data_IF_914649228061
#
_entry.id   IF_914649228061
#
_cell.length_a   1.000
_cell.length_b   1.000
_cell.length_c   1.000
_cell.angle_alpha   90.00
_cell.angle_beta   90.00
_cell.angle_gamma   90.00
#
_symmetry.space_group_name_H-M   'P 1'
#
loop_
_entity.id
_entity.type
_entity.pdbx_description
1 polymer ?
2 polymer ?
3 non-polymer ?
4 non-polymer ?
5 water ?
#
# COMPACT_ATOMS: atom_id res chain seq x y z
N UNK A 8 -16.32 -9.97 -17.08
CA UNK A 8 -15.37 -9.74 -15.90
C UNK A 8 -13.96 -9.13 -16.17
N UNK A 9 -13.45 -8.40 -15.19
CA UNK A 9 -12.15 -7.78 -15.31
C UNK A 9 -11.09 -8.45 -14.45
N UNK A 10 -9.83 -8.36 -14.85
CA UNK A 10 -8.72 -8.85 -14.04
C UNK A 10 -8.21 -7.68 -13.20
N UNK A 11 -7.74 -8.01 -12.00
CA UNK A 11 -7.15 -7.03 -11.09
C UNK A 11 -5.94 -6.41 -11.79
N UNK A 12 -5.74 -5.11 -11.60
CA UNK A 12 -4.53 -4.43 -12.13
C UNK A 12 -3.36 -5.10 -11.46
N UNK A 13 -2.31 -5.45 -12.23
CA UNK A 13 -1.16 -6.12 -11.59
C UNK A 13 -0.32 -5.23 -10.69
N UNK A 14 0.24 -5.83 -9.65
CA UNK A 14 1.06 -5.11 -8.69
C UNK A 14 2.47 -4.87 -9.27
N UNK A 15 3.13 -3.85 -8.76
CA UNK A 15 4.50 -3.55 -9.12
C UNK A 15 5.08 -3.00 -7.81
N UNK A 16 6.38 -3.18 -7.66
CA UNK A 16 7.08 -2.71 -6.46
C UNK A 16 6.85 -1.23 -6.31
N UNK A 17 6.88 -0.77 -5.06
CA UNK A 17 6.75 0.64 -4.78
C UNK A 17 8.06 1.32 -5.09
N UNK A 18 9.16 0.58 -5.06
CA UNK A 18 10.45 1.17 -5.38
C UNK A 18 11.00 1.93 -4.17
N UNK A 19 12.26 2.41 -4.30
CA UNK A 19 12.92 3.15 -3.22
C UNK A 19 12.46 4.55 -2.89
N UNK A 20 11.66 5.19 -3.77
CA UNK A 20 11.18 6.57 -3.55
C UNK A 20 9.70 6.60 -3.19
N UNK A 21 9.18 5.45 -2.72
CA UNK A 21 7.81 5.34 -2.34
C UNK A 21 7.51 6.46 -1.29
N UNK A 22 8.50 6.97 -0.53
CA UNK A 22 8.23 8.06 0.45
C UNK A 22 7.70 9.35 -0.19
N UNK A 23 8.11 9.62 -1.41
CA UNK A 23 7.65 10.82 -2.09
C UNK A 23 6.11 10.86 -2.10
N UNK A 24 5.46 9.78 -2.52
CA UNK A 24 4.05 9.86 -2.59
C UNK A 24 3.32 9.49 -1.32
N UNK A 25 3.94 8.67 -0.48
CA UNK A 25 3.23 8.23 0.70
C UNK A 25 3.66 8.83 2.04
N UNK A 26 4.90 9.32 2.13
CA UNK A 26 5.41 9.95 3.37
C UNK A 26 6.26 11.13 2.91
N UNK A 27 5.65 12.09 2.22
CA UNK A 27 6.49 13.20 1.75
C UNK A 27 7.44 13.93 2.71
N UNK A 28 7.04 14.04 3.96
CA UNK A 28 7.85 14.71 4.96
C UNK A 28 9.17 13.93 5.09
N UNK A 29 9.13 12.62 4.94
CA UNK A 29 10.36 11.87 5.05
C UNK A 29 11.28 12.13 3.86
N UNK A 30 10.71 12.48 2.71
CA UNK A 30 11.55 12.81 1.54
C UNK A 30 11.82 14.32 1.57
N UNK A 31 11.44 15.00 2.64
CA UNK A 31 11.64 16.46 2.74
C UNK A 31 10.83 17.25 1.70
N UNK A 32 9.58 16.86 1.57
CA UNK A 32 8.66 17.51 0.67
C UNK A 32 7.47 18.03 1.49
N UNK A 33 7.38 19.35 1.62
CA UNK A 33 6.27 19.93 2.34
C UNK A 33 5.32 20.40 1.27
N UNK A 34 4.22 19.69 1.09
CA UNK A 34 3.21 20.04 0.08
C UNK A 34 1.80 19.99 0.62
N UNK A 35 1.55 19.12 1.58
CA UNK A 35 0.23 18.94 2.16
C UNK A 35 0.13 19.56 3.54
N UNK A 36 -1.04 20.03 3.91
CA UNK A 36 -1.29 20.60 5.22
C UNK A 36 -1.49 19.42 6.19
N UNK A 37 -2.27 18.43 5.76
CA UNK A 37 -2.51 17.24 6.59
C UNK A 37 -1.75 16.04 6.03
N UNK A 38 -0.82 15.53 6.80
CA UNK A 38 0.00 14.41 6.38
C UNK A 38 -0.36 13.15 7.15
N UNK A 39 -0.54 12.07 6.42
CA UNK A 39 -0.87 10.78 7.03
C UNK A 39 0.38 10.33 7.78
N UNK A 40 0.22 9.76 8.97
CA UNK A 40 1.41 9.36 9.71
C UNK A 40 1.20 8.07 10.49
N UNK A 41 2.09 7.85 11.46
CA UNK A 41 2.14 6.62 12.30
C UNK A 41 1.56 6.74 13.71
N UNK A 42 0.78 7.79 13.97
CA UNK A 42 0.20 7.99 15.27
C UNK A 42 -1.31 7.77 15.21
N UNK A 43 -1.75 6.64 15.71
CA UNK A 43 -3.18 6.31 15.67
C UNK A 43 -3.93 6.80 16.97
N UNK A 44 -3.20 7.33 17.95
CA UNK A 44 -3.83 7.76 19.21
C UNK A 44 -4.14 9.24 19.19
N UNK A 45 -5.43 9.56 19.30
CA UNK A 45 -5.88 10.95 19.35
C UNK A 45 -6.13 11.20 20.85
N UNK A 46 -6.27 12.44 21.28
CA UNK A 46 -6.45 12.75 22.71
C UNK A 46 -7.56 11.98 23.43
N UNK A 47 -8.73 11.87 22.79
CA UNK A 47 -9.85 11.13 23.39
C UNK A 47 -9.94 9.66 23.03
N UNK A 48 -8.91 9.12 22.38
CA UNK A 48 -8.93 7.71 21.97
C UNK A 48 -8.95 6.80 23.17
N UNK A 49 -9.83 5.82 23.14
CA UNK A 49 -9.99 4.86 24.23
C UNK A 49 -9.01 3.69 24.11
N UNK A 50 -8.60 3.17 25.25
CA UNK A 50 -7.78 1.96 25.26
C UNK A 50 -6.39 2.06 25.80
N UNK A 51 -5.68 0.95 25.90
CA UNK A 51 -4.34 1.08 26.39
C UNK A 51 -3.35 1.35 25.29
N UNK A 52 -2.62 2.43 25.50
CA UNK A 52 -1.62 2.94 24.59
C UNK A 52 -0.47 1.99 24.51
N UNK A 53 0.02 1.73 23.29
CA UNK A 53 1.18 0.85 23.19
C UNK A 53 2.00 1.35 22.05
N UNK A 54 3.27 0.99 22.06
CA UNK A 54 4.13 1.37 20.94
C UNK A 54 4.47 0.05 20.24
N UNK A 55 4.43 0.05 18.92
CA UNK A 55 4.79 -1.17 18.19
C UNK A 55 6.06 -0.77 17.43
N UNK A 56 7.11 -1.56 17.55
CA UNK A 56 8.35 -1.23 16.86
C UNK A 56 9.16 -2.46 16.46
N UNK A 57 10.04 -2.32 15.44
CA UNK A 57 10.90 -3.42 15.02
C UNK A 57 11.73 -3.00 13.83
N UNK A 58 12.32 -3.98 13.15
CA UNK A 58 13.07 -3.74 11.90
C UNK A 58 12.62 -4.81 10.88
N UNK A 59 12.92 -4.59 9.60
CA UNK A 59 12.58 -5.60 8.58
C UNK A 59 13.94 -6.03 8.07
N UNK A 60 14.20 -7.33 8.02
CA UNK A 60 15.50 -7.89 7.60
C UNK A 60 15.43 -8.64 6.26
N UNK A 61 16.45 -8.50 5.42
CA UNK A 61 16.47 -9.17 4.12
C UNK A 61 17.13 -10.52 4.28
N UNK A 62 17.36 -11.22 3.17
CA UNK A 62 17.97 -12.54 3.27
C UNK A 62 19.42 -12.61 3.74
N UNK A 63 20.13 -11.49 3.84
CA UNK A 63 21.50 -11.49 4.35
C UNK A 63 21.45 -11.14 5.87
N UNK A 64 20.24 -10.97 6.42
CA UNK A 64 20.18 -10.57 7.82
C UNK A 64 20.37 -9.06 7.95
N UNK A 65 20.27 -8.30 6.87
CA UNK A 65 20.42 -6.85 7.00
C UNK A 65 19.08 -6.11 6.97
N UNK A 66 18.97 -4.99 7.71
CA UNK A 66 17.71 -4.24 7.71
C UNK A 66 17.42 -3.50 6.43
N UNK A 67 16.15 -3.49 6.05
CA UNK A 67 15.72 -2.73 4.85
C UNK A 67 15.63 -1.30 5.35
N UNK A 68 16.43 -0.41 4.78
CA UNK A 68 16.35 0.97 5.24
C UNK A 68 15.45 1.82 4.34
N UNK A 69 14.67 1.16 3.45
CA UNK A 69 13.77 1.92 2.59
C UNK A 69 12.33 1.35 2.60
N UNK A 70 12.03 0.55 3.61
CA UNK A 70 10.71 -0.11 3.66
C UNK A 70 9.62 0.81 4.22
N UNK A 71 8.41 0.66 3.69
CA UNK A 71 7.27 1.46 4.16
C UNK A 71 6.30 0.43 4.78
N UNK A 72 5.69 0.75 5.92
CA UNK A 72 4.78 -0.19 6.60
C UNK A 72 3.47 0.47 6.89
N UNK A 73 2.37 -0.29 6.81
CA UNK A 73 1.06 0.24 7.22
C UNK A 73 0.40 -0.85 8.13
N UNK A 74 -0.45 -0.40 9.06
CA UNK A 74 -1.16 -1.30 9.93
C UNK A 74 -2.63 -0.92 9.88
N UNK A 75 -3.50 -1.91 10.06
CA UNK A 75 -4.93 -1.74 10.08
C UNK A 75 -5.36 -2.58 11.28
N UNK A 76 -6.20 -1.99 12.16
CA UNK A 76 -6.64 -2.69 13.35
C UNK A 76 -7.97 -2.18 13.88
N UNK A 77 -8.54 -2.96 14.78
CA UNK A 77 -9.80 -2.58 15.41
C UNK A 77 -9.57 -1.68 16.61
N UNK A 78 -10.65 -1.13 17.16
CA UNK A 78 -10.52 -0.29 18.37
C UNK A 78 -10.40 -1.17 19.60
N UNK A 79 -10.47 -0.55 20.78
CA UNK A 79 -10.28 -1.28 22.03
C UNK A 79 -11.39 -2.36 22.26
N UNK A 80 -12.56 -2.17 21.67
CA UNK A 80 -13.64 -3.12 21.82
C UNK A 80 -13.76 -4.11 20.69
N UNK A 81 -12.77 -4.14 19.79
CA UNK A 81 -12.81 -5.06 18.65
C UNK A 81 -13.76 -4.71 17.50
N UNK A 82 -13.99 -3.41 17.29
CA UNK A 82 -14.84 -2.93 16.22
C UNK A 82 -13.94 -2.11 15.27
N UNK A 83 -14.10 -2.35 13.97
CA UNK A 83 -13.32 -1.64 12.96
C UNK A 83 -13.99 -0.34 12.59
N UNK A 84 -13.20 0.74 12.43
CA UNK A 84 -13.82 2.03 12.05
C UNK A 84 -13.97 2.03 10.51
N UNK A 85 -14.89 1.17 10.04
CA UNK A 85 -15.14 1.04 8.59
C UNK A 85 -16.60 0.73 8.41
N UNK A 86 -17.19 1.21 7.32
CA UNK A 86 -18.62 0.95 7.05
C UNK A 86 -18.87 -0.54 6.78
N UNK A 87 -17.81 -1.29 6.46
CA UNK A 87 -17.92 -2.72 6.20
C UNK A 87 -17.99 -3.55 7.46
N UNK A 88 -17.75 -2.94 8.62
CA UNK A 88 -17.86 -3.74 9.86
C UNK A 88 -19.38 -3.95 10.14
N UNK A 89 -19.77 -5.21 10.32
CA UNK A 89 -21.16 -5.58 10.50
C UNK A 89 -21.55 -5.92 11.94
N UNK A 90 -20.74 -5.55 12.93
CA UNK A 90 -21.12 -5.93 14.29
C UNK A 90 -22.32 -5.17 14.90
N UNK A 91 -22.73 -4.06 14.33
CA UNK A 91 -23.87 -3.38 14.93
C UNK A 91 -23.48 -2.75 16.25
N UNK A 92 -22.19 -2.48 16.40
CA UNK A 92 -21.70 -1.84 17.62
C UNK A 92 -21.14 -0.48 17.26
N UNK A 93 -21.11 0.41 18.25
CA UNK A 93 -20.55 1.72 18.00
C UNK A 93 -19.01 1.63 18.17
N UNK A 94 -18.29 2.15 17.19
CA UNK A 94 -16.86 2.14 17.20
C UNK A 94 -16.36 3.40 17.95
N UNK A 95 -15.14 3.35 18.49
CA UNK A 95 -14.56 4.53 19.15
C UNK A 95 -14.63 5.63 18.04
N UNK A 96 -15.19 6.82 18.33
CA UNK A 96 -15.24 7.82 17.25
C UNK A 96 -13.97 8.63 16.98
N UNK A 97 -12.99 8.41 17.83
CA UNK A 97 -11.75 9.14 17.73
C UNK A 97 -10.65 8.17 17.41
N UNK A 98 -10.87 7.37 16.36
CA UNK A 98 -9.89 6.36 16.00
C UNK A 98 -9.99 5.97 14.52
N UNK A 99 -8.91 6.23 13.82
CA UNK A 99 -8.86 5.95 12.39
C UNK A 99 -8.65 4.44 12.11
N UNK A 100 -7.89 3.77 12.98
CA UNK A 100 -7.62 2.35 12.83
C UNK A 100 -6.44 2.03 11.92
N UNK A 101 -5.93 3.05 11.24
CA UNK A 101 -4.81 2.87 10.28
C UNK A 101 -3.65 3.89 10.49
N UNK A 102 -2.45 3.48 10.12
CA UNK A 102 -1.30 4.37 10.19
C UNK A 102 -0.27 3.90 9.17
N UNK A 103 0.73 4.75 8.88
CA UNK A 103 1.76 4.43 7.91
C UNK A 103 3.06 4.98 8.46
N UNK A 104 4.15 4.24 8.29
CA UNK A 104 5.43 4.79 8.73
C UNK A 104 6.54 4.32 7.82
N UNK A 105 7.72 4.88 7.91
CA UNK A 105 8.78 4.32 7.08
C UNK A 105 9.99 3.99 7.95
N UNK A 106 10.81 3.01 7.61
CA UNK A 106 11.97 2.78 8.45
C UNK A 106 12.91 3.99 8.30
N UNK A 107 13.65 4.27 9.35
CA UNK A 107 14.67 5.29 9.39
C UNK A 107 15.70 4.92 8.33
N UNK A 108 16.15 5.89 7.55
CA UNK A 108 17.11 5.64 6.47
C UNK A 108 18.46 5.16 6.96
N UNK A 109 18.80 5.48 8.21
CA UNK A 109 20.10 5.07 8.72
C UNK A 109 20.07 3.76 9.51
N UNK A 110 19.06 3.60 10.37
CA UNK A 110 19.00 2.41 11.19
C UNK A 110 18.02 1.35 10.78
N UNK A 111 16.99 1.73 10.03
CA UNK A 111 15.97 0.77 9.68
C UNK A 111 14.93 0.59 10.77
N UNK A 112 14.96 1.32 11.90
CA UNK A 112 13.90 1.10 12.87
C UNK A 112 12.60 1.78 12.41
N UNK A 113 11.47 1.16 12.72
CA UNK A 113 10.17 1.74 12.42
C UNK A 113 9.35 1.59 13.69
N UNK A 114 8.29 2.39 13.82
CA UNK A 114 7.40 2.27 14.97
C UNK A 114 6.05 2.94 14.71
N UNK A 115 5.09 2.58 15.54
CA UNK A 115 3.76 3.18 15.50
C UNK A 115 3.34 3.43 16.97
N UNK A 116 2.60 4.49 17.21
CA UNK A 116 2.02 4.77 18.52
C UNK A 116 0.58 4.37 18.29
N UNK A 117 0.13 3.36 19.01
CA UNK A 117 -1.24 2.96 18.78
C UNK A 117 -1.93 2.47 20.04
N UNK A 118 -3.02 1.76 19.86
CA UNK A 118 -3.78 1.21 20.97
C UNK A 118 -3.81 -0.31 20.84
N UNK A 119 -3.90 -1.05 21.95
CA UNK A 119 -3.95 -2.51 21.83
C UNK A 119 -5.36 -2.88 21.40
N UNK A 120 -5.53 -3.61 20.27
CA UNK A 120 -6.90 -3.93 19.89
C UNK A 120 -7.66 -4.97 20.66
N UNK A 121 -8.98 -4.84 20.66
CA UNK A 121 -9.84 -5.83 21.33
C UNK A 121 -10.06 -6.99 20.37
N UNK A 122 -10.58 -8.11 20.86
CA UNK A 122 -10.82 -9.29 20.04
C UNK A 122 -11.94 -9.03 19.07
N UNK A 123 -11.77 -9.54 17.85
CA UNK A 123 -12.71 -9.39 16.74
C UNK A 123 -13.34 -10.78 16.40
N UNK A 124 -14.63 -10.81 16.03
CA UNK A 124 -15.28 -12.08 15.68
C UNK A 124 -14.53 -12.71 14.48
N UNK A 125 -14.41 -14.04 14.52
CA UNK A 125 -13.81 -14.78 13.43
C UNK A 125 -14.96 -15.37 12.64
N UNK A 126 -14.69 -16.27 11.71
CA UNK A 126 -15.76 -16.85 10.93
C UNK A 126 -16.54 -17.88 11.71
N UNK A 127 -17.78 -18.10 11.27
CA UNK A 127 -18.65 -19.11 11.90
C UNK A 127 -18.67 -19.07 13.43
N UNK A 128 -18.96 -17.92 14.02
CA UNK A 128 -19.05 -17.85 15.47
C UNK A 128 -17.77 -17.94 16.29
N UNK A 129 -16.60 -17.94 15.64
CA UNK A 129 -15.37 -18.03 16.43
C UNK A 129 -14.95 -16.62 16.88
N UNK A 130 -13.92 -16.59 17.72
CA UNK A 130 -13.36 -15.35 18.19
C UNK A 130 -11.89 -15.31 17.86
N UNK A 131 -11.46 -14.25 17.21
CA UNK A 131 -10.05 -14.20 16.90
C UNK A 131 -9.27 -13.57 18.09
N UNK A 132 -8.01 -13.94 18.24
CA UNK A 132 -7.17 -13.34 19.27
C UNK A 132 -6.86 -11.93 18.79
N UNK A 133 -6.52 -10.97 19.70
CA UNK A 133 -6.19 -9.58 19.32
C UNK A 133 -5.03 -9.61 18.33
N UNK A 134 -5.12 -8.79 17.28
CA UNK A 134 -4.06 -8.75 16.27
C UNK A 134 -4.11 -7.45 15.52
N UNK A 135 -3.01 -7.12 14.87
CA UNK A 135 -2.93 -5.95 14.02
C UNK A 135 -2.60 -6.48 12.59
N UNK A 136 -3.30 -6.03 11.57
CA UNK A 136 -2.91 -6.47 10.20
C UNK A 136 -1.80 -5.51 9.70
N UNK A 137 -0.77 -6.06 9.07
CA UNK A 137 0.37 -5.23 8.67
C UNK A 137 0.78 -5.57 7.27
N UNK A 138 1.15 -4.55 6.51
CA UNK A 138 1.60 -4.76 5.14
C UNK A 138 2.92 -3.97 4.96
N UNK A 139 3.79 -4.58 4.19
CA UNK A 139 5.14 -4.12 3.91
C UNK A 139 5.30 -3.82 2.41
N UNK A 140 5.87 -2.65 2.03
CA UNK A 140 6.13 -2.30 0.62
C UNK A 140 7.58 -1.80 0.54
N UNK A 141 8.32 -2.17 -0.49
CA UNK A 141 9.67 -1.66 -0.63
C UNK A 141 10.24 -2.08 -1.97
N UNK A 142 11.33 -1.40 -2.33
CA UNK A 142 12.09 -1.80 -3.48
C UNK A 142 12.39 -3.30 -3.29
N UNK A 143 12.34 -4.06 -4.38
CA UNK A 143 12.63 -5.48 -4.31
C UNK A 143 11.38 -6.31 -4.00
N UNK A 144 10.34 -5.67 -3.47
CA UNK A 144 9.11 -6.40 -3.09
C UNK A 144 8.04 -6.08 -4.17
N UNK A 145 7.71 -7.09 -5.00
CA UNK A 145 6.79 -6.90 -6.15
C UNK A 145 5.31 -6.75 -5.82
N UNK A 146 4.92 -7.33 -4.70
CA UNK A 146 3.55 -7.28 -4.20
C UNK A 146 3.63 -7.06 -2.70
N UNK A 147 2.87 -6.08 -2.16
CA UNK A 147 2.95 -5.87 -0.72
C UNK A 147 2.80 -7.17 0.05
N UNK A 148 3.59 -7.36 1.09
CA UNK A 148 3.54 -8.61 1.90
C UNK A 148 2.63 -8.40 3.12
N UNK A 149 1.58 -9.21 3.22
CA UNK A 149 0.64 -9.08 4.35
C UNK A 149 1.11 -10.02 5.48
N UNK A 150 1.02 -9.57 6.74
CA UNK A 150 1.31 -10.49 7.85
C UNK A 150 0.39 -9.99 9.00
N UNK A 151 0.46 -10.63 10.18
CA UNK A 151 -0.35 -10.19 11.31
C UNK A 151 0.55 -10.13 12.54
N UNK A 152 0.20 -9.27 13.47
CA UNK A 152 0.99 -9.13 14.69
C UNK A 152 0.10 -9.58 15.86
N UNK A 153 0.47 -10.62 16.63
CA UNK A 153 -0.30 -11.06 17.81
C UNK A 153 0.56 -10.66 19.02
N UNK A 154 0.01 -10.76 20.23
CA UNK A 154 0.71 -10.28 21.42
C UNK A 154 1.09 -11.44 22.36
N UNK A 155 2.33 -11.47 22.85
CA UNK A 155 2.74 -12.62 23.69
C UNK A 155 2.00 -12.72 25.03
N UNK A 156 1.45 -11.62 25.50
CA UNK A 156 0.66 -11.68 26.74
C UNK A 156 -0.80 -12.15 26.47
N UNK A 157 -1.11 -12.65 25.26
CA UNK A 157 -2.46 -13.15 25.00
C UNK A 157 -2.33 -14.63 24.62
N UNK A 158 -1.53 -15.36 25.40
CA UNK A 158 -1.25 -16.79 25.16
C UNK A 158 -2.51 -17.62 24.97
N UNK A 159 -3.43 -17.41 25.89
CA UNK A 159 -4.70 -18.07 25.92
C UNK A 159 -5.52 -17.84 24.63
N UNK A 160 -5.74 -16.56 24.27
CA UNK A 160 -6.48 -16.31 23.04
C UNK A 160 -5.71 -16.78 21.79
N UNK A 161 -4.36 -16.63 21.77
CA UNK A 161 -3.54 -17.06 20.62
C UNK A 161 -3.66 -18.53 20.33
N UNK A 162 -3.63 -19.35 21.39
CA UNK A 162 -3.77 -20.80 21.23
C UNK A 162 -5.08 -21.22 20.53
N UNK A 163 -6.13 -20.41 20.63
CA UNK A 163 -7.47 -20.72 20.07
C UNK A 163 -7.74 -19.90 18.80
N UNK A 164 -6.84 -19.02 18.41
CA UNK A 164 -7.08 -18.21 17.22
C UNK A 164 -7.17 -19.06 15.93
N UNK A 165 -8.23 -18.88 15.13
CA UNK A 165 -8.48 -19.60 13.87
C UNK A 165 -7.36 -19.43 12.82
N UNK A 166 -6.88 -18.20 12.63
CA UNK A 166 -5.82 -18.01 11.64
C UNK A 166 -4.50 -18.65 12.04
N UNK A 167 -4.04 -18.42 13.28
CA UNK A 167 -2.78 -19.05 13.73
C UNK A 167 -2.92 -20.56 13.65
N UNK A 168 -4.11 -21.10 13.99
CA UNK A 168 -4.30 -22.53 13.96
C UNK A 168 -4.41 -23.13 12.55
N UNK A 169 -4.54 -22.28 11.55
CA UNK A 169 -4.65 -22.74 10.21
C UNK A 169 -3.25 -22.80 9.54
N UNK A 170 -2.18 -22.46 10.29
CA UNK A 170 -0.80 -22.58 9.79
C UNK A 170 -0.41 -24.02 10.24
N UNK A 171 -0.29 -24.97 9.28
CA UNK A 171 -0.01 -26.34 9.71
C UNK A 171 1.39 -26.62 10.23
N UNK A 172 2.38 -25.77 9.93
CA UNK A 172 3.76 -25.98 10.39
C UNK A 172 3.75 -25.13 11.65
N UNK A 173 3.58 -25.77 12.79
CA UNK A 173 3.38 -25.06 14.05
C UNK A 173 4.53 -24.22 14.61
N UNK A 174 5.75 -24.55 14.25
CA UNK A 174 6.91 -23.81 14.68
C UNK A 174 6.89 -22.41 14.04
N UNK A 175 6.12 -22.21 12.96
CA UNK A 175 6.10 -20.93 12.28
C UNK A 175 5.12 -19.96 12.92
N UNK A 176 4.18 -20.48 13.72
CA UNK A 176 3.23 -19.59 14.38
C UNK A 176 3.93 -18.55 15.26
N UNK A 177 5.00 -18.95 15.94
CA UNK A 177 5.67 -18.01 16.81
C UNK A 177 6.23 -16.79 16.07
N UNK A 178 6.51 -16.88 14.77
CA UNK A 178 7.04 -15.66 14.15
C UNK A 178 6.02 -14.54 14.14
N UNK A 179 4.75 -14.82 14.42
CA UNK A 179 3.73 -13.74 14.37
C UNK A 179 3.41 -13.15 15.76
N UNK A 180 4.18 -13.54 16.76
CA UNK A 180 3.93 -13.09 18.14
C UNK A 180 4.96 -12.03 18.55
N UNK A 181 4.48 -10.84 18.82
CA UNK A 181 5.36 -9.75 19.21
C UNK A 181 5.68 -9.85 20.74
N UNK A 182 6.86 -9.38 21.17
CA UNK A 182 7.23 -9.45 22.60
C UNK A 182 6.99 -8.17 23.40
N UNK A 183 6.29 -8.31 24.50
CA UNK A 183 5.93 -7.18 25.34
C UNK A 183 7.14 -6.79 26.17
N UNK A 184 7.37 -5.49 26.27
CA UNK A 184 8.46 -4.94 27.07
C UNK A 184 7.89 -3.69 27.69
N UNK A 185 8.55 -3.18 28.72
CA UNK A 185 8.07 -1.97 29.38
C UNK A 185 9.13 -0.90 29.57
N UNK A 186 9.29 -0.05 28.55
CA UNK A 186 10.28 1.02 28.57
C UNK A 186 9.84 2.23 29.37
N UNK A 187 10.39 2.37 30.57
CA UNK A 187 10.10 3.53 31.38
C UNK A 187 8.60 3.86 31.49
N UNK A 188 7.82 2.87 31.89
CA UNK A 188 6.37 3.07 32.03
C UNK A 188 5.54 2.84 30.76
N UNK A 189 6.17 2.82 29.58
CA UNK A 189 5.43 2.61 28.33
C UNK A 189 5.39 1.14 27.95
N UNK A 190 4.32 0.69 27.35
CA UNK A 190 4.24 -0.71 26.95
C UNK A 190 4.71 -0.73 25.48
N UNK A 191 5.71 -1.55 25.17
CA UNK A 191 6.28 -1.63 23.83
C UNK A 191 6.18 -3.05 23.35
N UNK A 192 5.76 -3.26 22.11
CA UNK A 192 5.76 -4.62 21.59
C UNK A 192 6.82 -4.66 20.48
N UNK A 193 7.76 -5.58 20.56
CA UNK A 193 8.82 -5.60 19.55
C UNK A 193 8.42 -6.63 18.51
N UNK A 194 8.36 -6.25 17.23
CA UNK A 194 8.00 -7.26 16.23
C UNK A 194 9.00 -7.08 15.08
N UNK A 195 9.95 -8.02 14.90
CA UNK A 195 10.89 -7.95 13.81
C UNK A 195 10.36 -8.89 12.76
N UNK A 196 10.55 -8.49 11.52
CA UNK A 196 10.09 -9.23 10.37
C UNK A 196 11.30 -9.69 9.61
N UNK A 197 11.30 -10.97 9.24
CA UNK A 197 12.45 -11.61 8.50
C UNK A 197 11.84 -12.13 7.22
N UNK A 198 12.22 -11.44 6.15
CA UNK A 198 11.64 -11.75 4.86
C UNK A 198 12.10 -13.05 4.29
N UNK A 199 13.32 -13.46 4.60
CA UNK A 199 13.82 -14.69 4.00
C UNK A 199 14.75 -15.46 4.96
N UNK A 200 14.97 -16.75 4.81
CA UNK A 200 15.90 -17.38 5.73
C UNK A 200 15.35 -18.13 6.93
N UNK A 201 16.20 -18.30 7.93
CA UNK A 201 15.76 -18.99 9.14
C UNK A 201 14.81 -18.04 9.86
N UNK A 202 13.77 -18.62 10.43
CA UNK A 202 12.77 -17.86 11.18
C UNK A 202 12.06 -16.87 10.29
N UNK A 203 11.87 -17.23 9.04
CA UNK A 203 11.18 -16.34 8.12
C UNK A 203 9.76 -16.10 8.61
N UNK A 204 9.35 -14.83 8.62
CA UNK A 204 7.99 -14.48 9.10
C UNK A 204 6.96 -15.04 8.15
N UNK A 205 5.88 -15.56 8.72
CA UNK A 205 4.73 -16.04 7.90
C UNK A 205 4.09 -14.84 7.16
N UNK A 206 3.82 -15.02 5.86
CA UNK A 206 3.12 -14.01 5.07
C UNK A 206 1.86 -14.69 4.52
N UNK A 207 0.78 -13.92 4.50
CA UNK A 207 -0.50 -14.42 4.04
C UNK A 207 -0.96 -13.88 2.67
N UNK A 208 -1.84 -14.66 2.03
CA UNK A 208 -2.47 -14.26 0.80
C UNK A 208 -3.91 -14.09 1.35
N UNK A 209 -4.34 -12.85 1.49
CA UNK A 209 -5.63 -12.55 2.14
C UNK A 209 -6.81 -12.28 1.26
N UNK B 4 -28.73 -6.57 0.13
CA UNK B 4 -27.47 -7.30 -0.30
C UNK B 4 -26.51 -7.53 0.87
N UNK B 5 -26.12 -8.79 1.07
CA UNK B 5 -25.20 -9.10 2.16
C UNK B 5 -23.90 -9.54 1.49
N UNK B 6 -22.84 -8.78 1.73
CA UNK B 6 -21.56 -9.08 1.13
C UNK B 6 -20.80 -10.21 1.80
N UNK B 7 -20.18 -11.06 0.99
CA UNK B 7 -19.38 -12.15 1.53
C UNK B 7 -17.90 -11.76 1.34
N UNK B 8 -17.05 -12.68 0.97
CA UNK B 8 -15.61 -12.34 0.89
C UNK B 8 -15.14 -11.76 -0.43
N UNK B 9 -13.93 -11.20 -0.46
CA UNK B 9 -13.46 -10.79 -1.76
C UNK B 9 -13.10 -12.06 -2.55
N UNK B 10 -13.23 -11.98 -3.86
CA UNK B 10 -12.81 -13.08 -4.70
C UNK B 10 -11.28 -13.25 -4.47
N UNK B 11 -10.82 -14.47 -4.57
CA UNK B 11 -9.43 -14.78 -4.43
C UNK B 11 -8.48 -13.96 -5.37
N UNK B 12 -7.31 -13.52 -4.88
CA UNK B 12 -6.33 -12.85 -5.79
C UNK B 12 -5.82 -13.91 -6.78
N UNK B 13 -5.83 -13.62 -8.10
CA UNK B 13 -5.36 -14.62 -9.07
C UNK B 13 -3.87 -14.42 -9.18
N UNK B 14 -3.11 -15.27 -8.55
CA UNK B 14 -1.64 -15.10 -8.51
C UNK B 14 -0.99 -15.10 -9.89
N UNK B 15 -1.68 -15.64 -10.90
CA UNK B 15 -1.07 -15.73 -12.26
C UNK B 15 -1.19 -14.42 -13.00
N UNK B 16 -1.98 -13.50 -12.45
CA UNK B 16 -2.17 -12.18 -13.05
C UNK B 16 -1.20 -11.12 -12.46
N UNK B 17 -0.32 -11.54 -11.57
CA UNK B 17 0.63 -10.69 -10.93
C UNK B 17 2.07 -11.24 -11.01
N UNK B 18 3.06 -10.37 -10.75
CA UNK B 18 4.44 -10.82 -10.76
C UNK B 18 4.64 -11.78 -9.61
N UNK B 19 5.63 -12.68 -9.74
CA UNK B 19 5.92 -13.62 -8.64
C UNK B 19 6.76 -12.77 -7.65
N UNK B 20 6.98 -13.20 -6.41
CA UNK B 20 7.83 -12.41 -5.50
C UNK B 20 9.30 -12.53 -5.93
N UNK B 21 9.69 -13.74 -6.32
CA UNK B 21 11.06 -13.98 -6.73
C UNK B 21 11.18 -13.80 -8.24
N UNK B 22 11.92 -12.79 -8.68
CA UNK B 22 12.05 -12.50 -10.12
C UNK B 22 13.50 -12.08 -10.28
N UNK B 23 14.37 -13.03 -10.52
CA UNK B 23 15.80 -12.72 -10.64
C UNK B 23 16.28 -11.63 -11.62
N UNK B 24 15.50 -11.34 -12.66
CA UNK B 24 15.87 -10.26 -13.56
C UNK B 24 15.75 -8.89 -12.86
N UNK B 25 14.99 -8.80 -11.75
CA UNK B 25 14.82 -7.55 -11.00
C UNK B 25 15.66 -7.90 -9.75
N UNK B 26 16.92 -7.51 -9.79
CA UNK B 26 17.91 -7.96 -8.80
C UNK B 26 17.66 -7.82 -7.32
N UNK B 27 17.05 -6.72 -6.89
CA UNK B 27 16.80 -6.55 -5.47
C UNK B 27 15.70 -7.48 -4.98
N UNK B 28 14.96 -8.14 -5.87
CA UNK B 28 13.93 -9.07 -5.37
C UNK B 28 14.56 -10.39 -4.86
N UNK B 29 15.81 -10.68 -5.24
CA UNK B 29 16.45 -11.92 -4.84
C UNK B 29 16.59 -12.09 -3.30
N UNK B 30 16.93 -11.05 -2.57
CA UNK B 30 17.05 -11.19 -1.11
C UNK B 30 15.84 -10.64 -0.34
N UNK B 31 14.88 -10.08 -1.09
CA UNK B 31 13.69 -9.49 -0.46
C UNK B 31 12.41 -10.26 -0.81
N UNK B 32 12.55 -11.54 -1.18
CA UNK B 32 11.35 -12.36 -1.52
C UNK B 32 11.30 -13.56 -0.56
N UNK B 33 10.12 -13.90 -0.02
CA UNK B 33 10.10 -15.06 0.89
C UNK B 33 10.48 -16.35 0.21
N UNK B 34 11.08 -17.25 0.95
CA UNK B 34 11.38 -18.53 0.34
C UNK B 34 10.10 -19.41 0.49
N UNK B 35 9.34 -19.22 1.57
CA UNK B 35 8.12 -20.01 1.73
C UNK B 35 6.96 -19.51 0.89
N UNK B 36 6.04 -20.41 0.56
CA UNK B 36 4.85 -20.01 -0.19
C UNK B 36 3.96 -19.16 0.76
N UNK B 37 3.14 -18.30 0.20
CA UNK B 37 2.22 -17.54 1.04
C UNK B 37 1.18 -18.51 1.57
N UNK B 38 0.74 -18.26 2.79
CA UNK B 38 -0.30 -19.03 3.41
C UNK B 38 -1.65 -18.34 3.13
N UNK B 39 -2.50 -19.02 2.35
CA UNK B 39 -3.82 -18.48 2.06
C UNK B 39 -4.79 -18.65 3.27
N UNK B 40 -5.53 -17.60 3.62
CA UNK B 40 -6.53 -17.77 4.67
C UNK B 40 -7.93 -17.43 4.18
N UNK B 41 -8.92 -17.92 4.91
CA UNK B 41 -10.29 -17.57 4.56
C UNK B 41 -10.50 -16.16 5.18
N UNK B 42 -11.20 -15.25 4.50
CA UNK B 42 -11.35 -13.89 5.05
C UNK B 42 -12.28 -13.71 6.25
N UNK B 43 -11.90 -12.73 7.08
CA UNK B 43 -12.66 -12.36 8.24
C UNK B 43 -12.92 -10.87 8.16
N UNK B 44 -13.52 -10.30 9.20
CA UNK B 44 -13.79 -8.86 9.21
C UNK B 44 -12.52 -8.00 9.03
N UNK B 45 -11.40 -8.50 9.54
CA UNK B 45 -10.11 -7.81 9.39
C UNK B 45 -9.73 -7.58 7.93
N UNK B 46 -10.05 -8.53 7.05
CA UNK B 46 -9.65 -8.44 5.67
C UNK B 46 -10.64 -7.66 4.78
N UNK B 47 -11.87 -7.55 5.24
CA UNK B 47 -12.87 -6.89 4.39
C UNK B 47 -13.15 -5.47 4.79
N UNK B 48 -12.51 -4.96 5.83
CA UNK B 48 -12.75 -3.57 6.28
C UNK B 48 -11.50 -2.78 5.86
N UNK B 49 -11.58 -1.46 5.96
CA UNK B 49 -10.47 -0.57 5.62
C UNK B 49 -10.85 0.79 6.18
N UNK B 50 -9.86 1.67 6.30
CA UNK B 50 -10.16 2.99 6.83
C UNK B 50 -10.91 3.90 5.87
N UNK B 51 -11.43 5.02 6.44
CA UNK B 51 -12.15 6.04 5.68
C UNK B 51 -11.41 7.36 5.81
N UNK B 52 -11.16 8.03 4.71
CA UNK B 52 -10.43 9.30 4.71
C UNK B 52 -11.42 10.42 4.30
N UNK B 53 -11.47 11.51 5.03
CA UNK B 53 -12.41 12.54 4.62
C UNK B 53 -11.77 13.56 3.71
N UNK B 54 -12.53 13.95 2.71
CA UNK B 54 -12.10 14.92 1.72
C UNK B 54 -11.74 16.25 2.41
N UNK B 55 -12.39 16.54 3.53
CA UNK B 55 -12.15 17.74 4.32
C UNK B 55 -10.70 18.07 4.62
N UNK B 56 -9.89 17.05 4.83
CA UNK B 56 -8.47 17.22 5.14
C UNK B 56 -7.58 17.55 3.90
N UNK B 57 -8.07 17.26 2.69
CA UNK B 57 -7.32 17.50 1.46
C UNK B 57 -7.25 18.98 1.01
N UNK B 58 -6.07 19.44 0.58
CA UNK B 58 -5.95 20.83 0.13
C UNK B 58 -6.50 20.96 -1.28
N UNK B 59 -6.76 22.18 -1.74
CA UNK B 59 -7.30 22.40 -3.09
C UNK B 59 -6.38 22.00 -4.24
N UNK B 60 -5.06 22.06 -4.05
CA UNK B 60 -4.10 21.68 -5.07
C UNK B 60 -3.51 20.28 -4.89
N UNK B 61 -4.09 19.49 -4.01
CA UNK B 61 -3.54 18.15 -3.79
C UNK B 61 -3.49 17.29 -5.06
N UNK B 62 -4.37 17.51 -6.05
CA UNK B 62 -4.33 16.71 -7.28
C UNK B 62 -3.77 17.49 -8.43
N UNK B 63 -3.04 18.55 -8.13
CA UNK B 63 -2.47 19.42 -9.18
C UNK B 63 -0.97 19.49 -8.96
N UNK B 64 -0.26 18.53 -9.57
CA UNK B 64 1.19 18.43 -9.41
C UNK B 64 1.88 19.54 -10.18
N UNK B 65 1.14 20.21 -11.04
CA UNK B 65 1.76 21.33 -11.74
C UNK B 65 1.87 22.54 -10.78
N UNK B 66 0.87 22.76 -9.91
CA UNK B 66 0.88 23.93 -9.02
C UNK B 66 1.15 23.72 -7.54
N UNK B 67 0.98 22.49 -7.06
CA UNK B 67 1.11 22.27 -5.62
C UNK B 67 2.49 22.45 -5.01
N UNK B 68 3.50 22.62 -5.84
CA UNK B 68 4.83 22.81 -5.33
C UNK B 68 5.49 24.02 -5.98
N UNK B 69 4.75 24.68 -6.87
CA UNK B 69 5.23 25.81 -7.61
C UNK B 69 5.44 26.99 -6.66
N UNK B 70 6.64 27.57 -6.68
CA UNK B 70 7.02 28.74 -5.86
C UNK B 70 7.20 29.98 -6.77
N UNK B 71 8.30 30.07 -7.52
CA UNK B 71 8.58 31.23 -8.41
C UNK B 71 8.00 31.18 -9.79
N UNK B 72 7.60 30.01 -10.25
CA UNK B 72 7.07 29.90 -11.59
C UNK B 72 6.48 28.52 -11.77
N UNK B 73 6.21 28.14 -13.01
CA UNK B 73 5.65 26.83 -13.34
C UNK B 73 6.79 25.81 -13.55
N UNK B 74 6.51 24.52 -13.32
CA UNK B 74 7.55 23.52 -13.53
C UNK B 74 7.79 23.38 -15.04
N UNK B 75 9.00 22.98 -15.43
CA UNK B 75 9.34 22.80 -16.86
C UNK B 75 8.87 21.42 -17.30
N UNK B 76 8.28 21.33 -18.47
CA UNK B 76 7.85 20.03 -18.98
C UNK B 76 6.50 19.95 -19.64
N UNK B 77 6.13 18.73 -20.01
CA UNK B 77 4.87 18.48 -20.74
C UNK B 77 3.65 18.46 -19.85
N UNK B 78 2.77 19.42 -20.07
CA UNK B 78 1.56 19.53 -19.28
C UNK B 78 0.56 18.41 -19.67
N UNK B 79 0.21 17.54 -18.74
CA UNK B 79 -0.76 16.48 -19.05
C UNK B 79 -1.79 16.24 -17.97
N UNK B 80 -2.97 15.87 -18.39
CA UNK B 80 -4.04 15.51 -17.45
C UNK B 80 -4.15 14.00 -17.51
N UNK B 81 -4.31 13.34 -16.36
CA UNK B 81 -4.51 11.88 -16.37
C UNK B 81 -5.85 11.68 -15.66
N UNK B 82 -6.74 10.87 -16.23
CA UNK B 82 -8.05 10.63 -15.60
C UNK B 82 -8.44 9.22 -15.95
N UNK B 83 -9.43 8.71 -15.21
CA UNK B 83 -9.91 7.38 -15.46
C UNK B 83 -10.91 6.95 -14.42
N UNK B 84 -11.17 5.64 -14.36
CA UNK B 84 -12.13 5.09 -13.42
C UNK B 84 -11.52 3.95 -12.66
N UNK B 85 -11.88 3.87 -11.38
CA UNK B 85 -11.42 2.76 -10.56
C UNK B 85 -12.70 1.91 -10.37
N UNK B 86 -12.62 0.61 -10.66
CA UNK B 86 -13.76 -0.28 -10.61
C UNK B 86 -13.34 -1.57 -9.89
N UNK B 87 -14.27 -2.40 -9.42
CA UNK B 87 -13.81 -3.66 -8.86
C UNK B 87 -13.89 -4.68 -10.03
N UNK B 88 -13.44 -5.90 -9.78
CA UNK B 88 -13.42 -6.91 -10.86
C UNK B 88 -14.80 -7.31 -11.40
N UNK B 89 -15.87 -6.94 -10.70
CA UNK B 89 -17.24 -7.22 -11.18
C UNK B 89 -17.80 -5.99 -11.91
N UNK B 90 -16.93 -4.99 -12.12
CA UNK B 90 -17.34 -3.77 -12.81
C UNK B 90 -18.04 -2.73 -11.94
N UNK B 91 -18.12 -2.91 -10.63
CA UNK B 91 -18.80 -1.90 -9.83
C UNK B 91 -17.81 -0.74 -9.53
N UNK B 92 -18.28 0.51 -9.54
CA UNK B 92 -17.40 1.65 -9.23
C UNK B 92 -16.86 1.58 -7.79
N UNK B 93 -15.62 2.04 -7.61
CA UNK B 93 -15.00 2.10 -6.29
C UNK B 93 -15.11 3.57 -5.82
N UNK B 94 -16.00 3.80 -4.85
CA UNK B 94 -16.31 5.13 -4.37
C UNK B 94 -15.47 5.59 -3.20
N UNK B 95 -15.02 6.84 -3.26
CA UNK B 95 -14.20 7.42 -2.19
C UNK B 95 -12.93 6.68 -1.80
N UNK B 96 -12.25 6.11 -2.80
CA UNK B 96 -11.00 5.43 -2.57
C UNK B 96 -9.89 6.50 -2.59
N UNK B 97 -8.89 6.28 -1.75
CA UNK B 97 -7.76 7.16 -1.68
C UNK B 97 -6.70 6.76 -2.74
N UNK B 98 -6.41 7.70 -3.63
CA UNK B 98 -5.40 7.45 -4.66
C UNK B 98 -4.22 8.37 -4.39
N UNK B 99 -3.03 7.80 -4.22
CA UNK B 99 -1.82 8.59 -4.01
C UNK B 99 -0.83 8.30 -5.14
N UNK B 100 -0.21 9.36 -5.70
CA UNK B 100 0.71 9.16 -6.81
C UNK B 100 2.04 9.88 -6.60
N UNK B 101 3.09 9.39 -7.25
CA UNK B 101 4.38 10.03 -7.10
C UNK B 101 5.15 9.70 -8.36
N UNK B 102 6.10 10.56 -8.71
CA UNK B 102 6.80 10.39 -9.95
C UNK B 102 8.02 11.28 -9.95
N UNK B 103 8.85 11.03 -10.95
CA UNK B 103 10.05 11.82 -11.22
C UNK B 103 9.62 13.09 -12.00
N UNK B 104 10.51 14.09 -12.07
CA UNK B 104 10.20 15.29 -12.89
C UNK B 104 10.49 15.07 -14.40
N UNK B 105 10.48 16.14 -15.17
CA UNK B 105 10.63 16.02 -16.62
C UNK B 105 12.04 15.52 -17.00
N UNK B 106 13.01 15.60 -16.08
CA UNK B 106 14.36 15.12 -16.38
C UNK B 106 14.52 13.63 -16.04
N UNK B 107 13.51 13.04 -15.42
CA UNK B 107 13.68 11.64 -14.96
C UNK B 107 14.33 11.63 -13.55
N UNK B 108 14.30 12.76 -12.86
CA UNK B 108 14.87 12.94 -11.54
C UNK B 108 13.82 12.98 -10.42
N UNK B 109 14.04 12.20 -9.36
CA UNK B 109 13.07 12.16 -8.25
C UNK B 109 13.50 13.11 -7.15
N UNK B 110 12.54 13.70 -6.45
CA UNK B 110 12.87 14.63 -5.38
C UNK B 110 12.97 13.74 -4.15
N UNK B 111 14.15 13.17 -3.95
CA UNK B 111 14.32 12.23 -2.85
C UNK B 111 15.79 12.27 -2.45
N UNK B 112 16.08 12.18 -1.14
CA UNK B 112 17.49 12.23 -0.75
C UNK B 112 18.35 11.13 -1.42
N UNK B 113 17.80 9.94 -1.68
CA UNK B 113 18.63 8.90 -2.29
C UNK B 113 18.73 8.92 -3.82
N UNK B 114 18.22 9.95 -4.51
CA UNK B 114 18.32 9.98 -5.97
C UNK B 114 19.43 11.02 -6.36
N UNK B 115 20.52 10.57 -6.98
CA UNK B 115 21.61 11.48 -7.36
C UNK B 115 21.90 11.61 -8.86
N UNK B 116 20.90 11.35 -9.66
CA UNK B 116 21.13 11.43 -11.08
C UNK B 116 21.45 12.87 -11.56
N UNK B 117 22.26 12.97 -12.59
CA UNK B 117 22.59 14.27 -13.16
C UNK B 117 21.37 15.01 -13.82
N UNK B 118 20.28 14.32 -14.15
CA UNK B 118 19.15 15.02 -14.72
C UNK B 118 18.76 16.08 -13.71
N UNK B 119 18.51 17.26 -14.20
CA UNK B 119 18.23 18.40 -13.34
C UNK B 119 16.96 18.34 -12.53
N UNK B 120 17.07 18.86 -11.31
CA UNK B 120 15.96 19.04 -10.38
C UNK B 120 15.19 20.28 -10.87
N UNK B 121 13.90 20.34 -10.58
CA UNK B 121 13.05 21.44 -10.99
C UNK B 121 12.57 22.08 -9.70
N UNK B 122 13.02 23.31 -9.36
CA UNK B 122 12.61 23.99 -8.12
C UNK B 122 11.10 24.17 -7.95
N UNK B 123 10.34 24.03 -9.04
CA UNK B 123 8.90 24.19 -8.95
C UNK B 123 8.11 22.89 -9.10
N UNK B 124 8.77 21.75 -9.02
CA UNK B 124 8.02 20.50 -9.10
C UNK B 124 8.33 19.59 -7.88
N UNK B 125 7.29 19.02 -7.27
CA UNK B 125 7.47 18.16 -6.09
C UNK B 125 7.38 16.72 -6.52
N UNK B 126 6.32 16.38 -7.27
CA UNK B 126 6.19 15.01 -7.72
C UNK B 126 5.21 14.11 -6.96
N UNK B 127 4.38 14.66 -6.06
CA UNK B 127 3.38 13.86 -5.35
C UNK B 127 2.00 14.58 -5.31
N UNK B 128 0.96 13.75 -5.26
CA UNK B 128 -0.41 14.22 -5.26
C UNK B 128 -1.31 13.15 -4.69
N UNK B 129 -2.58 13.49 -4.52
CA UNK B 129 -3.52 12.53 -4.03
C UNK B 129 -4.91 13.05 -4.33
N UNK B 130 -5.89 12.15 -4.27
CA UNK B 130 -7.30 12.51 -4.56
C UNK B 130 -8.17 11.38 -4.08
N UNK B 131 -9.48 11.62 -3.98
CA UNK B 131 -10.40 10.55 -3.59
C UNK B 131 -11.24 10.31 -4.85
N UNK B 132 -11.53 9.05 -5.20
CA UNK B 132 -12.39 8.85 -6.38
C UNK B 132 -13.80 9.34 -6.02
N UNK B 133 -14.58 9.75 -7.02
CA UNK B 133 -15.94 10.23 -6.77
C UNK B 133 -16.94 9.05 -6.73
N UNK B 134 -18.24 9.35 -6.71
CA UNK B 134 -19.21 8.26 -6.68
C UNK B 134 -19.30 7.40 -7.91
N UNK B 135 -18.68 7.82 -9.00
CA UNK B 135 -18.70 6.97 -10.19
C UNK B 135 -17.37 6.23 -10.30
N UNK B 136 -16.51 6.39 -9.30
CA UNK B 136 -15.22 5.76 -9.32
C UNK B 136 -14.23 6.60 -10.14
N UNK B 137 -14.60 7.83 -10.50
CA UNK B 137 -13.75 8.66 -11.36
C UNK B 137 -12.62 9.43 -10.64
N UNK B 138 -11.46 9.55 -11.28
CA UNK B 138 -10.37 10.35 -10.69
C UNK B 138 -9.74 11.18 -11.80
N UNK B 139 -9.13 12.30 -11.41
CA UNK B 139 -8.47 13.18 -12.37
C UNK B 139 -7.40 13.98 -11.63
N UNK B 140 -6.23 14.08 -12.22
CA UNK B 140 -5.17 14.89 -11.63
C UNK B 140 -4.37 15.47 -12.81
N UNK B 141 -3.52 16.46 -12.54
CA UNK B 141 -2.77 17.07 -13.63
C UNK B 141 -1.34 17.02 -13.18
N UNK B 142 -0.41 16.99 -14.12
CA UNK B 142 0.99 16.89 -13.79
C UNK B 142 1.87 17.22 -14.98
N UNK B 143 3.18 17.02 -14.79
CA UNK B 143 4.23 17.14 -15.82
C UNK B 143 4.54 15.68 -16.24
N UNK B 144 4.57 15.36 -17.53
CA UNK B 144 4.89 13.96 -17.91
C UNK B 144 6.32 13.67 -17.43
N UNK B 145 6.52 12.58 -16.66
CA UNK B 145 7.88 12.33 -16.19
C UNK B 145 8.81 11.83 -17.31
N UNK B 146 10.08 12.08 -17.11
CA UNK B 146 11.05 11.58 -18.08
C UNK B 146 11.45 10.16 -17.64
N UNK B 147 11.92 9.31 -18.56
CA UNK B 147 12.39 7.92 -18.33
C UNK B 147 13.50 8.06 -17.27
N UNK B 148 13.64 7.06 -16.42
CA UNK B 148 14.58 7.08 -15.28
C UNK B 148 15.71 6.02 -15.37
N UNK B 149 17.01 6.43 -15.35
CA UNK B 149 18.12 5.46 -15.42
C UNK B 149 18.37 4.92 -14.02
N UNK B 150 18.74 3.66 -13.92
CA UNK B 150 19.00 3.09 -12.63
C UNK B 150 19.94 1.91 -12.70
N UNK B 151 20.41 1.44 -11.56
CA UNK B 151 21.33 0.33 -11.62
C UNK B 151 20.70 -1.01 -11.23
N UNK B 152 20.27 -1.78 -12.24
CA UNK B 152 19.79 -3.13 -12.07
C UNK B 152 21.00 -3.78 -12.84
N UNK B 153 20.97 -3.71 -14.17
CA UNK B 153 22.16 -4.01 -14.97
C UNK B 153 22.69 -2.54 -14.99
N UNK B 154 23.94 -2.24 -15.37
CA UNK B 154 24.36 -0.81 -15.19
C UNK B 154 23.66 0.19 -16.06
N UNK B 155 23.19 -0.24 -17.25
CA UNK B 155 22.58 0.72 -18.19
C UNK B 155 21.06 0.47 -18.27
N UNK B 156 20.41 0.32 -17.12
CA UNK B 156 18.98 0.03 -17.09
C UNK B 156 18.22 1.37 -17.18
N UNK B 157 17.15 1.41 -17.96
CA UNK B 157 16.35 2.62 -18.09
C UNK B 157 14.88 2.19 -17.97
N UNK B 158 14.10 2.82 -17.10
CA UNK B 158 12.69 2.49 -17.04
C UNK B 158 11.93 3.48 -17.92
N UNK B 159 10.80 3.06 -18.45
CA UNK B 159 10.04 3.99 -19.32
C UNK B 159 9.42 5.06 -18.41
N UNK B 160 8.91 6.15 -18.99
CA UNK B 160 8.28 7.17 -18.21
C UNK B 160 7.13 6.55 -17.43
N UNK B 161 7.00 6.85 -16.13
CA UNK B 161 5.86 6.25 -15.42
C UNK B 161 5.45 7.05 -14.19
N UNK B 162 4.23 6.78 -13.73
CA UNK B 162 3.74 7.40 -12.51
C UNK B 162 3.37 6.27 -11.55
N UNK B 163 3.93 6.30 -10.36
CA UNK B 163 3.64 5.31 -9.36
C UNK B 163 2.26 5.64 -8.73
N UNK B 164 1.48 4.64 -8.37
CA UNK B 164 0.23 4.92 -7.64
C UNK B 164 -0.10 3.89 -6.58
N UNK B 165 -0.94 4.34 -5.65
CA UNK B 165 -1.36 3.51 -4.51
C UNK B 165 -2.85 3.70 -4.27
N UNK B 166 -3.52 2.61 -3.94
CA UNK B 166 -4.95 2.65 -3.63
C UNK B 166 -5.31 2.02 -2.28
N UNK B 167 -6.09 2.75 -1.49
CA UNK B 167 -6.65 2.22 -0.25
C UNK B 167 -8.17 2.44 -0.49
N UNK B 168 -8.92 1.34 -0.49
CA UNK B 168 -10.32 1.43 -0.87
C UNK B 168 -11.31 0.90 0.22
N UNK B 169 -12.16 -0.07 -0.12
CA UNK B 169 -13.14 -0.57 0.81
C UNK B 169 -12.70 -1.70 1.73
N UNK B 170 -11.85 -2.58 1.22
CA UNK B 170 -11.41 -3.70 2.03
C UNK B 170 -9.88 -3.72 1.97
N UNK B 171 -9.26 -4.08 3.09
CA UNK B 171 -7.82 -4.19 3.20
C UNK B 171 -7.31 -5.15 2.13
N UNK B 172 -8.11 -6.18 1.79
CA UNK B 172 -7.68 -7.15 0.78
C UNK B 172 -7.41 -6.49 -0.59
N UNK B 173 -8.07 -5.37 -0.85
CA UNK B 173 -7.92 -4.61 -2.10
C UNK B 173 -6.62 -3.79 -2.15
N UNK B 174 -5.92 -3.66 -1.00
CA UNK B 174 -4.72 -2.82 -0.94
C UNK B 174 -3.77 -3.09 -2.13
N UNK B 175 -3.41 -2.04 -2.83
CA UNK B 175 -2.59 -2.20 -4.04
C UNK B 175 -1.68 -1.01 -4.36
N UNK B 176 -0.47 -1.31 -4.84
CA UNK B 176 0.49 -0.33 -5.31
C UNK B 176 0.99 -0.87 -6.65
N UNK B 177 1.05 0.00 -7.66
CA UNK B 177 1.54 -0.35 -8.98
C UNK B 177 2.03 0.97 -9.67
N UNK B 178 2.11 0.97 -11.00
CA UNK B 178 2.55 2.13 -11.74
C UNK B 178 1.99 2.03 -13.15
N UNK B 179 1.79 3.16 -13.83
CA UNK B 179 1.33 3.09 -15.20
C UNK B 179 2.33 3.77 -16.12
N UNK B 180 2.30 3.41 -17.40
CA UNK B 180 3.21 3.95 -18.41
C UNK B 180 2.37 4.72 -19.43
N UNK B 181 3.01 5.36 -20.39
CA UNK B 181 2.33 6.14 -21.43
C UNK B 181 2.46 5.45 -22.78
N UNK B 182 1.32 5.36 -23.47
CA UNK B 182 1.23 4.68 -24.75
C UNK B 182 2.40 5.02 -25.68
N UNK B 183 2.96 4.02 -26.35
CA UNK B 183 4.01 4.20 -27.30
C UNK B 183 5.47 4.32 -26.78
N UNK B 184 5.71 4.48 -25.46
CA UNK B 184 7.10 4.60 -24.97
C UNK B 184 7.86 3.30 -25.38
N UNK B 185 8.96 3.43 -26.10
CA UNK B 185 9.69 2.25 -26.58
C UNK B 185 10.40 1.48 -25.45
N UNK B 186 10.59 2.09 -24.30
CA UNK B 186 11.29 1.43 -23.19
C UNK B 186 10.43 0.41 -22.50
N UNK B 187 9.13 0.43 -22.78
CA UNK B 187 8.18 -0.50 -22.15
C UNK B 187 8.60 -1.94 -22.45
N UNK B 188 9.06 -2.23 -23.66
CA UNK B 188 9.49 -3.61 -24.00
C UNK B 188 10.82 -4.10 -23.43
N UNK B 189 11.51 -3.26 -22.68
CA UNK B 189 12.80 -3.64 -22.13
C UNK B 189 12.87 -3.58 -20.64
N UNK B 190 11.83 -3.04 -20.02
CA UNK B 190 11.85 -2.85 -18.57
C UNK B 190 11.82 -4.15 -17.79
N UNK B 191 12.86 -4.41 -16.99
CA UNK B 191 12.82 -5.67 -16.26
C UNK B 191 11.77 -5.68 -15.13
N UNK B 192 11.33 -4.51 -14.64
CA UNK B 192 10.27 -4.58 -13.60
C UNK B 192 8.96 -4.94 -14.25
N UNK B 193 8.70 -4.38 -15.45
CA UNK B 193 7.44 -4.69 -16.18
C UNK B 193 7.45 -6.16 -16.59
N UNK B 194 8.62 -6.68 -16.97
CA UNK B 194 8.71 -8.09 -17.31
C UNK B 194 8.50 -9.09 -16.18
N UNK B 195 8.42 -8.65 -14.92
CA UNK B 195 8.12 -9.59 -13.83
C UNK B 195 6.66 -10.06 -13.93
N UNK B 196 5.83 -9.30 -14.65
CA UNK B 196 4.40 -9.66 -14.80
C UNK B 196 4.43 -10.77 -15.90
N UNK B 197 3.82 -11.93 -15.66
CA UNK B 197 3.87 -13.00 -16.65
C UNK B 197 3.17 -12.91 -17.98
N UNK B 198 2.01 -12.29 -18.02
CA UNK B 198 1.31 -12.29 -19.28
C UNK B 198 1.31 -10.94 -19.96
N UNK B 199 1.25 -10.98 -21.27
CA UNK B 199 1.25 -9.78 -22.08
C UNK B 199 0.00 -8.95 -21.86
N UNK B 200 -1.16 -9.59 -21.71
CA UNK B 200 -2.35 -8.81 -21.51
C UNK B 200 -2.33 -8.01 -20.18
N UNK B 201 -1.67 -8.56 -19.14
CA UNK B 201 -1.60 -7.84 -17.86
C UNK B 201 -0.56 -6.71 -17.97
N UNK B 202 0.45 -6.91 -18.81
CA UNK B 202 1.45 -5.87 -18.98
C UNK B 202 0.80 -4.69 -19.66
N UNK B 203 -0.10 -4.96 -20.60
CA UNK B 203 -0.80 -3.90 -21.30
C UNK B 203 -1.79 -3.18 -20.44
N UNK B 204 -2.23 -3.81 -19.38
CA UNK B 204 -3.17 -3.19 -18.44
C UNK B 204 -2.50 -2.03 -17.65
N UNK B 205 -1.19 -1.83 -17.77
CA UNK B 205 -0.55 -0.74 -17.05
C UNK B 205 -0.27 0.41 -18.00
N UNK B 206 -0.83 0.38 -19.21
CA UNK B 206 -0.51 1.47 -20.17
C UNK B 206 -1.61 2.48 -20.30
N UNK B 207 -1.34 3.73 -19.95
CA UNK B 207 -2.36 4.80 -20.08
C UNK B 207 -2.45 5.18 -21.55
N UNK B 208 -3.66 5.36 -22.07
CA UNK B 208 -3.90 5.67 -23.47
C UNK B 208 -4.08 7.16 -23.75
N UNK B 209 -3.56 7.58 -24.89
CA UNK B 209 -3.71 8.97 -25.33
C UNK B 209 -5.21 9.17 -25.51
N UNK B 210 -5.72 10.27 -24.97
CA UNK B 210 -7.17 10.55 -25.02
C UNK B 210 -7.30 11.88 -25.76
N UNK B 211 -7.16 11.83 -27.06
CA UNK B 211 -7.12 13.03 -27.89
C UNK B 211 -8.34 13.97 -27.78
N UNK B 212 -9.55 13.44 -27.69
CA UNK B 212 -10.71 14.29 -27.57
C UNK B 212 -10.76 15.08 -26.29
N UNK B 213 -9.97 14.68 -25.28
CA UNK B 213 -9.95 15.44 -24.05
C UNK B 213 -8.72 16.36 -23.90
N UNK B 214 -7.93 16.50 -24.96
CA UNK B 214 -6.79 17.43 -24.90
C UNK B 214 -7.40 18.83 -24.74
N UNK B 215 -6.70 19.74 -24.07
CA UNK B 215 -7.21 21.10 -23.94
C UNK B 215 -6.33 21.97 -24.83
N UNK B 216 -6.94 22.60 -25.83
CA UNK B 216 -6.17 23.42 -26.78
C UNK B 216 -5.24 24.42 -26.13
N UNK B 217 -4.03 24.50 -26.66
CA UNK B 217 -2.96 25.40 -26.22
C UNK B 217 -2.76 25.35 -24.72
N UNK B 218 -2.92 24.15 -24.17
CA UNK B 218 -2.78 24.02 -22.74
C UNK B 218 -2.19 22.65 -22.37
N UNK B 219 -2.97 21.58 -22.49
CA UNK B 219 -2.51 20.27 -21.96
C UNK B 219 -2.99 19.04 -22.76
N UNK B 220 -2.17 17.99 -22.80
CA UNK B 220 -2.66 16.75 -23.42
C UNK B 220 -3.38 15.97 -22.30
N UNK B 221 -3.89 14.80 -22.65
CA UNK B 221 -4.64 14.00 -21.71
C UNK B 221 -4.42 12.49 -21.95
N UNK B 222 -4.30 11.72 -20.86
CA UNK B 222 -4.19 10.26 -20.87
C UNK B 222 -5.33 9.63 -20.06
N UNK B 223 -5.81 8.48 -20.54
CA UNK B 223 -6.91 7.77 -19.95
C UNK B 223 -6.32 6.48 -19.32
N UNK B 224 -6.59 6.27 -18.03
CA UNK B 224 -6.08 5.07 -17.33
C UNK B 224 -7.05 4.55 -16.29
N UNK B 225 -7.60 3.37 -16.54
CA UNK B 225 -8.51 2.75 -15.60
C UNK B 225 -7.80 1.68 -14.73
N UNK B 226 -8.26 1.57 -13.47
CA UNK B 226 -7.70 0.64 -12.47
C UNK B 226 -8.77 -0.34 -12.00
N UNK B 227 -8.41 -1.61 -11.86
CA UNK B 227 -9.38 -2.62 -11.42
C UNK B 227 -8.90 -3.23 -10.12
N UNK B 228 -9.78 -3.26 -9.10
CA UNK B 228 -9.42 -3.83 -7.81
C UNK B 228 -10.18 -5.13 -7.59
N UNK B 229 -9.83 -5.86 -6.53
CA UNK B 229 -10.54 -7.10 -6.25
C UNK B 229 -11.95 -6.73 -5.85
N UNK B 230 -12.88 -7.62 -6.15
CA UNK B 230 -14.28 -7.36 -5.82
C UNK B 230 -14.88 -8.37 -4.87
N UNK B 231 -15.87 -7.93 -4.09
CA UNK B 231 -16.58 -8.82 -3.17
C UNK B 231 -17.75 -9.59 -3.84
N UNK B 232 -17.97 -10.83 -3.42
CA UNK B 232 -19.07 -11.62 -3.95
C UNK B 232 -20.26 -11.29 -3.05
N UNK B 233 -21.46 -11.46 -3.57
CA UNK B 233 -22.65 -11.23 -2.76
C UNK B 233 -23.05 -12.59 -2.18
N UNK B 234 -23.68 -12.61 -0.99
CA UNK B 234 -24.08 -13.87 -0.39
C UNK B 234 -25.59 -14.04 -0.39
N UNK B 235 -26.07 -15.21 -0.79
CA UNK B 235 -27.52 -15.44 -0.81
C UNK B 235 -27.93 -16.62 0.09
N UNK B 236 -26.96 -17.34 0.61
CA UNK B 236 -27.29 -18.46 1.48
C UNK B 236 -26.60 -18.25 2.83
N UNK B 237 -25.80 -19.21 3.30
CA UNK B 237 -25.16 -18.98 4.61
C UNK B 237 -24.14 -17.85 4.54
N UNK B 238 -24.10 -17.05 5.60
CA UNK B 238 -23.15 -15.96 5.67
C UNK B 238 -22.15 -16.34 6.75
N UNK B 239 -21.03 -16.92 6.35
CA UNK B 239 -19.99 -17.38 7.28
C UNK B 239 -18.95 -16.35 7.75
N UNK B 240 -18.95 -15.14 7.20
CA UNK B 240 -17.96 -14.13 7.55
C UNK B 240 -17.84 -13.97 9.07
N UNK B 241 -18.98 -14.00 9.74
CA UNK B 241 -19.03 -13.88 11.19
C UNK B 241 -19.81 -15.06 11.77
X LIG C 1 9.86 5.04 -10.46
X LIG D 1 13.93 2.25 -9.06
X LIG D 1 13.16 3.33 -8.67
X LIG D 1 12.08 3.74 -9.45
X LIG D 1 11.30 4.82 -9.05
X LIG D 1 11.77 3.06 -10.61
X LIG D 1 10.70 3.46 -11.37
X LIG D 1 12.53 1.97 -11.00
X LIG D 1 13.61 1.57 -10.23
X LIG D 1 15.06 1.84 -8.25
X LIG D 1 16.02 2.63 -8.08
X LIG D 1 15.09 0.69 -7.71
#
# INVERSE_FOLDING_TARGET
>A
MNGWNFQELKETPSQTGGPYVHIGLLPKQANIEVFEHNLDNNLVQDNTQGQRIRLEGQVFDGLGLPLRDVLIEIWQADTNGVYPSQADTQGKQVDPNFLGWGRTGADFGTGFWSFNTIKPGAVPGRKGSTQAPHISLIIFARGINIGLHTRVYFDDEAEANAKDPVLNSIEWATRRQTLVAKREERDGEVVYRFDIRIQGENETVFFDI
>B
MSQIIWGAYAQRNTEDHPPAYAPGYKTSVLRSPKNALISIAETLSEVTAPHFSADKFGPKDNDLILNYAKDGLPIGERVIVHGYVRDQFGRPVKNALVEVWQANASGRYRHPNDQYIGAMDPNFGGCGRMLTDDNGYYVFRTIKPGPYPWRNRINEWSPAHIHFSLIADGWAQRLISQFYFEGDTLIDSCPILKTIPSEQQRRALIALEDKSNFIEADSRCYRFDITLRGRRATYFENDLT
>C hetero
1 FE FE
>D hetero
1 DHB C1 C2 C3 O3 C4 O4 C5 C6 C O1 O2
#
